data_IF_651078943585
#
_entry.id   IF_651078943585
#
_cell.length_a   1.000
_cell.length_b   1.000
_cell.length_c   1.000
_cell.angle_alpha   90.00
_cell.angle_beta   90.00
_cell.angle_gamma   90.00
#
_symmetry.space_group_name_H-M   'P 1'
#
loop_
_entity.id
_entity.type
_entity.pdbx_description
1 polymer ?
#
# COMPACT_ATOMS: atom_id res chain seq x y z
N UNK A 1 5.04 37.60 -8.23
CA UNK A 1 4.04 37.85 -7.64
C UNK A 1 2.52 37.69 -8.66
N UNK A 2 2.23 36.34 -7.78
CA UNK A 2 1.01 36.09 -8.18
C UNK A 2 -0.15 36.61 -8.09
N UNK A 3 -1.02 37.36 -9.10
CA UNK A 3 -2.09 37.80 -9.01
C UNK A 3 -3.61 37.10 -8.79
N UNK A 4 -3.85 37.26 -7.30
CA UNK A 4 -5.11 36.24 -6.94
C UNK A 4 -6.22 36.83 -7.82
N UNK A 5 -6.73 36.14 -8.50
CA UNK A 5 -7.89 36.49 -9.60
C UNK A 5 -9.06 36.29 -8.81
N UNK A 6 -10.18 37.26 -8.36
CA UNK A 6 -11.45 37.35 -7.77
C UNK A 6 -12.52 36.65 -8.82
N UNK A 7 -13.10 36.00 -8.06
CA UNK A 7 -14.25 35.41 -8.71
C UNK A 7 -15.44 35.66 -8.10
N UNK A 8 -16.63 36.35 -9.10
CA UNK A 8 -17.59 37.10 -9.27
C UNK A 8 -18.54 36.11 -8.19
N UNK A 9 -19.31 36.98 -7.47
CA UNK A 9 -20.50 35.48 -6.43
C UNK A 9 -21.81 36.63 -7.52
N UNK A 10 -22.03 35.75 -8.00
CA UNK A 10 -23.43 35.56 -8.60
C UNK A 10 -24.20 35.79 -7.77
N UNK A 11 -25.32 37.08 -8.16
CA UNK A 11 -26.48 37.92 -7.31
C UNK A 11 -27.53 36.68 -7.23
N UNK A 12 -28.06 36.36 -6.20
CA UNK A 12 -29.40 35.51 -5.86
C UNK A 12 -31.06 36.42 -6.46
N UNK A 13 -31.24 35.94 -7.82
CA UNK A 13 -32.69 36.61 -7.33
C UNK A 13 -33.67 36.32 -6.77
N UNK A 14 -34.26 37.65 -6.25
CA UNK A 14 -35.26 37.77 -5.04
C UNK A 14 -36.55 36.71 -5.58
N UNK A 15 -36.99 35.87 -4.85
CA UNK A 15 -38.33 35.07 -4.62
C UNK A 15 -39.08 35.98 -4.16
N UNK A 16 -40.06 36.12 -4.53
CA UNK A 16 -41.11 36.31 -3.09
C UNK A 16 -41.38 35.25 -2.07
N UNK A 17 -41.88 36.43 -1.21
CA UNK A 17 -41.65 35.48 0.57
C UNK A 17 -42.82 34.47 0.63
N UNK A 18 -43.55 34.36 -0.56
CA UNK A 18 -44.63 33.65 -0.92
C UNK A 18 -44.18 31.92 -0.94
N UNK A 19 -43.44 32.59 -2.45
CA UNK A 19 -42.75 31.10 -3.33
C UNK A 19 -41.58 30.65 -2.02
N UNK A 20 -41.06 31.64 -1.06
CA UNK A 20 -39.84 30.64 -0.26
C UNK A 20 -41.02 30.05 0.72
N UNK A 21 -41.93 30.56 1.57
CA UNK A 21 -42.53 29.37 1.95
C UNK A 21 -43.17 28.52 1.65
N UNK A 22 -43.68 28.45 1.06
CA UNK A 22 -43.95 27.14 -0.30
C UNK A 22 -42.42 26.04 -0.07
N UNK A 23 -41.06 26.92 -0.86
CA UNK A 23 -40.12 26.51 -1.10
C UNK A 23 -39.58 25.81 0.80
N UNK A 24 -39.65 26.27 1.30
CA UNK A 24 -39.42 26.26 2.93
C UNK A 24 -40.04 24.77 3.41
N UNK A 25 -41.62 24.97 3.13
CA UNK A 25 -42.10 23.43 3.69
C UNK A 25 -41.59 22.59 3.07
N UNK A 26 -41.54 22.16 1.88
CA UNK A 26 -41.02 21.24 1.14
C UNK A 26 -39.74 20.97 1.28
N UNK A 27 -38.81 21.98 1.73
CA UNK A 27 -37.78 21.57 2.43
C UNK A 27 -37.69 21.07 2.97
N UNK A 28 -38.65 21.05 4.47
CA UNK A 28 -38.96 20.84 5.30
C UNK A 28 -39.30 18.92 5.89
N UNK A 29 -40.43 19.00 4.51
CA UNK A 29 -41.25 17.76 4.40
C UNK A 29 -39.90 16.72 3.95
N UNK A 30 -39.10 17.13 2.92
CA UNK A 30 -37.88 16.56 2.35
C UNK A 30 -36.95 15.94 3.52
N UNK A 31 -36.68 17.07 4.46
CA UNK A 31 -35.40 17.12 5.08
C UNK A 31 -35.82 15.87 6.75
N UNK A 32 -37.04 15.88 6.58
CA UNK A 32 -37.92 15.25 8.10
C UNK A 32 -37.59 13.58 7.23
N UNK A 33 -38.12 13.68 6.03
CA UNK A 33 -38.04 12.33 5.06
C UNK A 33 -36.51 11.60 5.25
N UNK A 34 -35.75 12.81 5.22
CA UNK A 34 -34.15 12.49 4.77
C UNK A 34 -33.44 11.90 5.67
N UNK A 35 -34.15 12.62 7.28
CA UNK A 35 -33.48 12.39 8.58
C UNK A 35 -33.68 10.73 9.04
N UNK A 36 -35.46 10.24 8.68
CA UNK A 36 -35.53 8.99 9.10
C UNK A 36 -34.60 8.00 8.08
N UNK A 37 -34.74 8.51 7.01
CA UNK A 37 -33.48 7.47 6.03
C UNK A 37 -32.26 7.39 6.27
N UNK A 38 -31.73 8.47 6.68
CA UNK A 38 -30.43 8.40 7.27
C UNK A 38 -29.77 8.08 8.60
N UNK A 39 -28.87 6.93 7.97
CA UNK A 39 -28.18 6.47 9.38
C UNK A 39 -28.07 7.40 10.50
N UNK A 40 -27.94 7.64 11.85
CA UNK A 40 -27.36 8.37 12.88
C UNK A 40 -25.88 8.43 12.91
N UNK A 41 -25.02 9.39 13.67
CA UNK A 41 -23.62 9.95 14.02
C UNK A 41 -22.88 8.36 13.92
N UNK A 42 -23.89 7.86 14.85
CA UNK A 42 -23.20 6.63 15.49
C UNK A 42 -23.05 5.16 14.88
N UNK A 43 -24.62 5.32 13.89
CA UNK A 43 -24.56 3.95 13.19
C UNK A 43 -23.63 3.94 11.93
N UNK A 44 -23.34 5.15 11.72
CA UNK A 44 -22.36 5.16 10.76
C UNK A 44 -20.91 5.08 10.96
N UNK A 45 -20.80 5.70 12.13
CA UNK A 45 -19.37 5.37 12.57
C UNK A 45 -18.91 3.46 13.51
N UNK A 46 -20.24 2.91 13.50
CA UNK A 46 -20.31 1.50 13.47
C UNK A 46 -19.92 0.68 12.51
N UNK A 47 -20.99 1.39 11.33
CA UNK A 47 -20.80 0.99 9.79
C UNK A 47 -19.28 0.95 9.47
N UNK A 48 -18.68 2.11 10.03
CA UNK A 48 -17.13 1.95 9.65
C UNK A 48 -16.56 1.18 10.31
N UNK A 49 -16.56 0.87 11.16
CA UNK A 49 -15.16 -0.47 12.45
C UNK A 49 -16.04 -0.88 11.74
N UNK A 50 -17.07 -1.85 11.31
CA UNK A 50 -17.44 -2.97 10.44
C UNK A 50 -17.02 -3.37 9.49
N UNK A 51 -16.74 -2.25 8.58
CA UNK A 51 -16.04 -2.41 7.50
C UNK A 51 -14.81 -2.58 7.87
N UNK A 52 -13.72 -1.54 8.52
CA UNK A 52 -12.61 -2.03 8.82
C UNK A 52 -12.05 -3.17 9.20
N UNK A 53 -13.30 -3.97 9.95
CA UNK A 53 -13.06 -4.98 10.58
C UNK A 53 -12.74 -6.22 9.51
N UNK A 54 -14.05 -5.87 8.02
CA UNK A 54 -14.09 -6.87 7.58
C UNK A 54 -13.34 -6.55 6.26
N UNK A 55 -12.67 -5.75 6.13
CA UNK A 55 -11.55 -5.47 5.53
C UNK A 55 -9.80 -6.48 6.05
N UNK A 56 -10.13 -5.90 7.18
CA UNK A 56 -8.84 -6.79 8.07
C UNK A 56 -8.84 -8.27 7.79
N UNK A 57 -10.74 -8.98 8.17
CA UNK A 57 -10.69 -10.01 8.23
C UNK A 57 -10.37 -10.79 6.89
N UNK A 58 -10.86 -10.53 5.39
CA UNK A 58 -10.31 -10.62 4.21
C UNK A 58 -8.79 -10.23 3.82
N UNK A 59 -7.70 -9.27 4.54
CA UNK A 59 -6.43 -8.93 4.34
C UNK A 59 -5.74 -10.37 5.17
N UNK A 60 -6.24 -10.46 6.44
CA UNK A 60 -5.80 -11.42 6.50
C UNK A 60 -5.89 -13.14 6.34
N UNK A 61 -7.40 -12.86 5.62
CA UNK A 61 -8.15 -13.90 4.73
C UNK A 61 -7.61 -14.71 3.66
N UNK A 62 -6.70 -13.72 2.98
CA UNK A 62 -6.05 -14.03 1.30
C UNK A 62 -4.38 -14.44 1.75
N UNK A 63 -4.34 -15.29 3.06
CA UNK A 63 -2.93 -15.22 3.14
C UNK A 63 -2.90 -16.82 3.66
N UNK A 64 -3.64 -17.60 3.57
CA UNK A 64 -3.25 -19.13 3.69
C UNK A 64 -2.34 -19.26 2.10
N UNK A 65 -1.58 -18.34 2.02
CA UNK A 65 -0.14 -19.26 1.44
C UNK A 65 0.42 -20.10 2.50
N UNK A 66 0.41 -21.59 1.83
CA UNK A 66 0.92 -22.60 2.42
C UNK A 66 2.14 -21.99 2.68
N UNK A 67 3.10 -21.81 3.46
CA UNK A 67 4.44 -21.38 3.17
C UNK A 67 4.65 -22.20 2.01
N UNK A 68 5.15 -21.86 1.03
CA UNK A 68 5.60 -23.07 0.12
C UNK A 68 6.87 -23.98 1.10
N UNK A 69 7.15 -25.33 1.55
CA UNK A 69 7.98 -25.76 1.90
C UNK A 69 9.33 -25.28 1.11
N UNK A 70 10.14 -24.35 1.54
CA UNK A 70 11.22 -24.22 0.83
C UNK A 70 12.02 -25.37 0.40
N UNK A 71 12.96 -25.11 -0.86
CA UNK A 71 13.31 -26.13 -1.48
C UNK A 71 14.25 -26.75 -0.75
N UNK A 72 13.91 -28.24 -0.61
CA UNK A 72 14.50 -28.94 -0.03
C UNK A 72 16.28 -28.85 0.40
N UNK A 73 16.49 -28.90 1.48
CA UNK A 73 18.29 -28.91 1.61
C UNK A 73 19.03 -29.97 0.77
N UNK A 74 20.17 -29.20 -0.30
CA UNK A 74 20.39 -30.16 -0.71
C UNK A 74 21.83 -31.19 0.30
N UNK A 75 21.68 -32.46 -0.01
CA UNK A 75 21.97 -33.34 -0.04
C UNK A 75 24.12 -33.16 -0.25
N UNK A 76 24.06 -32.32 -0.39
CA UNK A 76 26.01 -32.01 -0.76
C UNK A 76 26.76 -31.28 0.06
N UNK A 77 27.63 -31.42 1.01
CA UNK A 77 28.87 -31.23 1.62
C UNK A 77 29.11 -29.68 1.44
N UNK A 78 29.42 -29.04 1.95
CA UNK A 78 30.49 -27.45 1.80
C UNK A 78 31.71 -28.28 0.36
N UNK A 79 31.75 -27.49 0.00
CA UNK A 79 33.58 -27.68 -0.58
C UNK A 79 34.86 -27.36 0.18
N UNK A 80 34.41 -26.45 1.06
CA UNK A 80 35.49 -26.30 1.54
C UNK A 80 36.10 -27.51 3.16
N UNK A 81 37.62 -27.61 2.24
CA UNK A 81 38.29 -28.74 3.53
C UNK A 81 37.68 -28.62 4.51
N UNK A 82 37.60 -29.71 5.59
CA UNK A 82 37.44 -29.73 7.07
C UNK A 82 35.54 -29.58 7.54
N UNK A 83 34.41 -28.42 6.23
CA UNK A 83 33.55 -28.23 6.76
C UNK A 83 32.81 -29.52 5.94
N UNK A 84 31.97 -30.47 7.04
CA UNK A 84 30.90 -31.52 6.91
C UNK A 84 29.30 -30.99 7.04
N UNK A 85 29.33 -29.42 6.34
CA UNK A 85 27.85 -28.60 6.49
C UNK A 85 26.91 -28.98 5.14
N UNK A 86 26.15 -29.04 5.16
CA UNK A 86 25.14 -29.07 3.83
C UNK A 86 25.37 -27.78 3.07
N UNK A 87 25.79 -27.71 1.94
CA UNK A 87 25.92 -26.64 1.10
C UNK A 87 24.63 -26.23 0.81
N UNK A 88 24.18 -24.50 0.73
CA UNK A 88 22.94 -24.02 0.38
C UNK A 88 23.54 -23.46 -0.91
N UNK A 89 24.49 -23.05 -1.45
CA UNK A 89 24.55 -22.30 -3.00
C UNK A 89 25.90 -22.37 -3.58
N UNK A 90 26.40 -22.57 -4.74
CA UNK A 90 27.34 -22.56 -5.23
C UNK A 90 28.70 -23.54 -4.68
N UNK A 91 28.24 -24.55 -3.88
CA UNK A 91 28.89 -25.49 -3.25
C UNK A 91 29.48 -25.16 -1.85
N UNK A 92 28.92 -24.02 -1.46
CA UNK A 92 29.42 -23.58 0.17
C UNK A 92 27.84 -23.80 0.94
N UNK A 93 28.35 -23.90 2.35
CA UNK A 93 27.64 -23.55 3.70
C UNK A 93 26.82 -22.77 3.41
N UNK A 94 26.03 -22.19 4.05
CA UNK A 94 25.55 -20.69 4.51
C UNK A 94 26.56 -19.50 5.03
N UNK A 95 27.65 -20.39 6.06
CA UNK A 95 28.50 -19.71 6.93
C UNK A 95 29.23 -18.98 5.35
N UNK A 96 30.04 -20.13 4.84
CA UNK A 96 31.38 -19.96 3.18
C UNK A 96 30.74 -19.31 2.17
N UNK A 97 29.23 -19.21 1.63
CA UNK A 97 28.67 -18.67 1.25
C UNK A 97 28.27 -17.44 1.43
N UNK A 98 28.08 -16.86 2.48
CA UNK A 98 28.63 -15.56 2.66
C UNK A 98 29.44 -14.84 2.91
N UNK A 99 30.66 -15.50 3.68
CA UNK A 99 31.43 -15.23 3.80
C UNK A 99 32.70 -14.74 1.99
N UNK A 100 32.31 -16.26 1.10
CA UNK A 100 32.91 -15.54 -0.05
C UNK A 100 31.89 -14.09 -0.89
N UNK A 101 30.66 -14.44 -0.75
CA UNK A 101 29.80 -13.31 -1.53
C UNK A 101 30.25 -11.70 -1.24
N UNK A 102 30.76 -11.74 0.77
CA UNK A 102 31.36 -10.31 0.78
C UNK A 102 32.45 -10.31 0.04
N UNK A 103 33.25 -11.18 0.52
CA UNK A 103 35.02 -10.98 -0.36
C UNK A 103 34.24 -10.58 -2.16
N UNK A 104 33.65 -11.18 -2.39
CA UNK A 104 33.41 -10.96 -4.41
C UNK A 104 32.70 -9.77 -4.19
N UNK A 105 31.89 -8.77 -3.31
CA UNK A 105 31.79 -8.10 -3.18
C UNK A 105 32.77 -6.90 -3.02
N UNK A 106 33.38 -6.93 -2.10
CA UNK A 106 34.35 -6.04 -1.93
C UNK A 106 35.58 -6.06 -3.48
N UNK A 107 35.62 -7.52 -3.34
CA UNK A 107 36.44 -7.10 -4.92
C UNK A 107 35.97 -6.86 -6.22
N UNK A 108 34.53 -6.59 -6.50
CA UNK A 108 33.67 -5.47 -7.41
C UNK A 108 33.92 -4.51 -6.76
N UNK A 109 33.91 -3.79 -6.05
CA UNK A 109 33.80 -2.26 -5.64
C UNK A 109 35.29 -1.92 -5.91
N UNK A 110 35.97 -2.52 -5.79
CA UNK A 110 37.50 -2.20 -5.75
C UNK A 110 37.78 -2.62 -7.55
N UNK A 111 36.94 -2.77 -8.56
CA UNK A 111 37.66 -2.85 -10.14
C UNK A 111 36.98 -1.30 -10.55
N UNK A 112 37.99 -0.91 -11.46
CA UNK A 112 37.80 0.39 -11.73
C UNK A 112 36.65 0.11 -12.50
N UNK A 113 35.63 1.22 -12.94
CA UNK A 113 34.26 1.22 -14.11
C UNK A 113 35.00 1.27 -14.92
N UNK A 114 34.63 0.04 -16.05
CA UNK A 114 35.36 -0.01 -17.59
C UNK A 114 34.68 0.73 -17.93
N UNK A 115 35.53 2.04 -18.53
CA UNK A 115 35.07 2.81 -19.41
C UNK A 115 34.63 2.03 -20.80
N UNK A 116 33.23 2.35 -21.20
CA UNK A 116 32.85 2.00 -22.62
C UNK A 116 33.59 2.91 -23.73
N UNK A 117 34.16 2.29 -24.58
CA UNK A 117 34.58 2.81 -25.71
C UNK A 117 33.37 3.22 -26.51
N UNK A 118 33.71 4.59 -26.23
CA UNK A 118 33.02 5.53 -27.47
C UNK A 118 33.04 4.72 -28.86
N UNK A 119 32.42 3.75 -29.43
CA UNK A 119 32.92 3.85 -30.98
C UNK A 119 32.62 5.09 -31.62
N UNK A 120 33.51 5.32 -32.58
CA UNK A 120 33.29 6.65 -33.47
C UNK A 120 32.84 6.04 -34.81
#
# INVERSE_FOLDING_TARGET
>A
MATRKQVAKGGARKVNAAAQGFVDSVARSVADKVKEDLPTREEFRELKKAVRELQRKLRSGSGSGTRKAGRPRSNRKCEVAGCNLSHVAQGFCSRHYQARRREEMAAAASKPARKKARKR
#
